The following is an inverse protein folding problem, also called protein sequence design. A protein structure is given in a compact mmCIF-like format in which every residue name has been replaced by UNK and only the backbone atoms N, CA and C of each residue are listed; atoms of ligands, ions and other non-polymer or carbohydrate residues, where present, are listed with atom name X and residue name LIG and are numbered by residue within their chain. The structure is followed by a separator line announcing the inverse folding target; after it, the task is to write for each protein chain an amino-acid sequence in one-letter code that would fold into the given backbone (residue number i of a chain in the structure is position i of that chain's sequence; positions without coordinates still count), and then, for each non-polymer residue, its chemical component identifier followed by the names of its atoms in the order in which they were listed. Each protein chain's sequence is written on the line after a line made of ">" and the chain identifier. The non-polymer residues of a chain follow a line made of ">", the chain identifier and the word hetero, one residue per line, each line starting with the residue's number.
data_IF_484329726060
#
_entry.id   IF_484329726060
#
_cell.length_a   1.000
_cell.length_b   1.000
_cell.length_c   1.000
_cell.angle_alpha   90.00
_cell.angle_beta   90.00
_cell.angle_gamma   90.00
#
_symmetry.space_group_name_H-M   'P 1'
#
loop_
_entity.id
_entity.type
_entity.pdbx_description
1 polymer ?
#
# COMPACT_ATOMS: atom_id res chain seq x y z
N UNK A 1 -21.21 -1.64 -24.83
CA UNK A 1 -20.65 -2.48 -24.78
C UNK A 1 -20.91 -3.03 -23.41
N UNK A 2 -22.01 -3.58 -23.08
CA UNK A 2 -23.28 -4.28 -21.94
C UNK A 2 -22.05 -5.43 -21.33
N UNK A 3 -21.29 -5.20 -20.54
CA UNK A 3 -21.02 -6.66 -19.60
C UNK A 3 -21.89 -7.21 -18.81
N UNK A 4 -22.82 -8.18 -19.44
CA UNK A 4 -23.28 -8.83 -18.78
C UNK A 4 -22.83 -9.73 -17.18
N UNK A 5 -22.82 -8.88 -16.45
CA UNK A 5 -23.19 -9.44 -15.29
C UNK A 5 -23.57 -11.12 -14.88
N UNK A 6 -22.79 -12.25 -14.63
CA UNK A 6 -23.38 -13.28 -13.65
C UNK A 6 -24.45 -13.59 -13.59
N UNK A 7 -25.81 -13.86 -13.70
CA UNK A 7 -27.19 -13.54 -13.35
C UNK A 7 -27.01 -14.27 -12.02
N UNK A 8 -27.74 -14.03 -10.98
CA UNK A 8 -28.25 -14.93 -10.22
C UNK A 8 -28.74 -16.21 -10.28
N UNK A 9 -29.19 -16.53 -11.44
CA UNK A 9 -29.91 -17.86 -11.85
C UNK A 9 -28.95 -18.51 -12.82
N UNK A 10 -27.77 -18.33 -13.06
CA UNK A 10 -26.67 -18.39 -13.98
C UNK A 10 -25.66 -18.77 -12.44
N UNK A 11 -25.73 -18.20 -11.50
CA UNK A 11 -24.44 -18.72 -10.68
C UNK A 11 -25.44 -20.00 -9.49
N UNK A 12 -26.65 -20.08 -9.19
CA UNK A 12 -27.14 -21.02 -8.77
C UNK A 12 -27.13 -22.58 -9.79
N UNK A 13 -27.38 -22.39 -11.06
CA UNK A 13 -27.38 -23.33 -12.11
C UNK A 13 -25.53 -23.97 -11.79
N UNK A 14 -24.68 -23.04 -11.74
CA UNK A 14 -23.34 -23.66 -11.59
C UNK A 14 -23.19 -24.40 -9.95
N UNK A 15 -23.94 -23.43 -9.59
CA UNK A 15 -23.90 -24.59 -7.65
C UNK A 15 -24.33 -25.94 -8.05
N UNK A 16 -25.60 -25.68 -8.85
CA UNK A 16 -26.22 -27.11 -9.00
C UNK A 16 -25.42 -27.91 -9.74
N UNK A 17 -24.63 -27.37 -10.53
CA UNK A 17 -23.77 -28.79 -11.14
C UNK A 17 -22.39 -28.62 -10.05
N UNK A 18 -22.16 -27.84 -9.33
CA UNK A 18 -20.92 -28.18 -8.79
C UNK A 18 -21.17 -29.38 -7.19
N UNK A 19 -22.25 -28.92 -6.64
CA UNK A 19 -22.63 -29.81 -5.60
C UNK A 19 -22.49 -31.49 -5.53
N UNK A 20 -22.97 -31.89 -6.66
CA UNK A 20 -22.37 -33.50 -6.99
C UNK A 20 -21.39 -33.94 -7.03
N UNK A 21 -20.17 -33.08 -7.26
CA UNK A 21 -18.73 -33.26 -7.37
C UNK A 21 -18.16 -32.86 -5.99
N UNK A 22 -18.64 -31.96 -5.00
CA UNK A 22 -18.36 -32.27 -3.54
C UNK A 22 -18.83 -32.97 -3.16
N UNK A 23 -20.17 -33.43 -3.25
CA UNK A 23 -20.55 -34.75 -3.14
C UNK A 23 -20.17 -36.16 -3.12
N UNK A 24 -19.54 -36.49 -4.36
CA UNK A 24 -18.73 -37.40 -4.85
C UNK A 24 -17.76 -37.15 -4.04
N UNK A 25 -17.18 -35.78 -3.63
CA UNK A 25 -15.37 -36.02 -3.44
C UNK A 25 -15.65 -36.60 -1.28
N UNK A 26 -16.44 -36.10 -0.87
CA UNK A 26 -17.05 -36.03 0.46
C UNK A 26 -17.24 -37.80 0.55
N UNK A 27 -17.47 -38.73 -0.18
CA UNK A 27 -17.90 -39.73 -0.33
C UNK A 27 -16.77 -40.84 -0.47
N UNK A 28 -15.88 -39.96 -1.08
CA UNK A 28 -14.56 -40.80 -1.65
C UNK A 28 -13.30 -41.21 -0.64
N UNK A 29 -13.53 -42.85 -0.61
CA UNK A 29 -12.59 -43.70 0.43
C UNK A 29 -11.50 -44.09 -0.16
N UNK A 30 -9.91 -43.87 -0.09
CA UNK A 30 -8.97 -44.28 -0.97
C UNK A 30 -8.11 -45.27 0.07
N UNK A 31 -8.43 -46.70 -0.30
CA UNK A 31 -7.90 -47.64 0.56
C UNK A 31 -7.09 -48.57 -0.24
N UNK A 32 -7.41 -48.21 -1.67
CA UNK A 32 -6.72 -49.40 -3.00
C UNK A 32 -6.35 -48.39 -3.90
N UNK A 33 -5.86 -49.03 -4.55
CA UNK A 33 -4.70 -48.48 -5.95
C UNK A 33 -6.15 -48.12 -6.88
N UNK A 34 -7.07 -48.62 -7.02
CA UNK A 34 -8.53 -48.50 -7.87
C UNK A 34 -9.18 -47.15 -7.33
N UNK A 35 -9.29 -46.96 -6.02
CA UNK A 35 -9.41 -45.79 -4.87
C UNK A 35 -9.22 -44.36 -5.72
N UNK A 36 -7.30 -45.05 -5.45
CA UNK A 36 -6.64 -43.47 -6.00
C UNK A 36 -6.31 -43.27 -7.00
N UNK A 37 -6.74 -44.20 -8.07
CA UNK A 37 -7.19 -43.76 -9.09
C UNK A 37 -8.33 -43.08 -9.80
N UNK A 38 -9.24 -43.30 -8.79
CA UNK A 38 -10.96 -42.68 -8.85
C UNK A 38 -10.38 -41.11 -8.68
N UNK A 39 -9.62 -41.41 -7.34
CA UNK A 39 -9.27 -39.79 -7.09
C UNK A 39 -8.54 -39.11 -7.87
N UNK A 40 -7.70 -39.22 -8.64
CA UNK A 40 -7.14 -38.56 -9.75
C UNK A 40 -8.34 -38.31 -11.04
N UNK A 41 -8.99 -38.94 -11.12
CA UNK A 41 -10.13 -38.65 -12.23
C UNK A 41 -10.82 -37.35 -11.48
N UNK A 42 -11.40 -38.16 -10.37
CA UNK A 42 -12.47 -36.66 -9.94
C UNK A 42 -10.86 -35.55 -9.46
N UNK A 43 -10.15 -35.27 -9.44
CA UNK A 43 -9.40 -34.45 -9.28
C UNK A 43 -9.16 -33.75 -10.31
N UNK A 44 -9.31 -34.18 -11.65
CA UNK A 44 -9.27 -33.49 -12.60
C UNK A 44 -10.15 -32.80 -13.33
N UNK A 45 -11.13 -33.62 -13.15
CA UNK A 45 -13.13 -33.04 -13.15
C UNK A 45 -13.17 -31.53 -12.43
N UNK A 46 -12.35 -32.01 -10.80
CA UNK A 46 -12.36 -30.54 -9.94
C UNK A 46 -11.48 -29.42 -10.82
N UNK A 47 -10.57 -29.38 -11.15
CA UNK A 47 -9.72 -28.67 -11.97
C UNK A 47 -10.04 -28.07 -13.02
N UNK A 48 -10.74 -28.67 -14.13
CA UNK A 48 -11.78 -28.59 -15.11
C UNK A 48 -12.61 -27.41 -14.99
N UNK A 49 -13.57 -27.95 -14.00
CA UNK A 49 -14.85 -26.82 -12.99
C UNK A 49 -14.28 -25.46 -12.63
N UNK A 50 -12.83 -25.78 -12.05
CA UNK A 50 -12.48 -24.57 -11.43
C UNK A 50 -11.68 -23.71 -12.48
N UNK A 51 -11.34 -24.28 -13.59
CA UNK A 51 -10.64 -23.18 -14.73
C UNK A 51 -12.09 -22.67 -15.38
N UNK A 52 -12.95 -23.45 -15.72
CA UNK A 52 -14.57 -22.94 -15.89
C UNK A 52 -15.20 -21.51 -15.33
N UNK A 53 -15.19 -21.44 -13.94
CA UNK A 53 -15.46 -20.76 -13.05
C UNK A 53 -14.62 -19.03 -12.93
N UNK A 54 -13.03 -19.71 -13.40
CA UNK A 54 -11.84 -18.36 -13.35
C UNK A 54 -12.29 -18.23 -15.00
N UNK A 55 -12.54 -18.62 -15.35
CA UNK A 55 -13.14 -18.23 -17.17
C UNK A 55 -13.80 -17.32 -17.44
N UNK A 56 -14.85 -17.81 -16.56
CA UNK A 56 -16.35 -16.67 -16.67
C UNK A 56 -16.09 -15.58 -15.62
N UNK A 57 -14.84 -15.71 -14.51
CA UNK A 57 -14.69 -14.57 -13.70
C UNK A 57 -14.12 -13.47 -14.50
N UNK A 58 -12.63 -13.97 -15.55
CA UNK A 58 -11.90 -13.27 -16.23
C UNK A 58 -13.08 -12.68 -17.44
N UNK A 59 -13.72 -12.95 -18.08
CA UNK A 59 -14.42 -12.33 -19.13
C UNK A 59 -14.95 -11.22 -18.57
N UNK A 60 -15.43 -11.29 -17.38
CA UNK A 60 -16.42 -10.18 -17.24
C UNK A 60 -15.04 -8.98 -16.63
N UNK A 61 -14.15 -9.16 -15.50
CA UNK A 61 -13.70 -8.51 -15.25
C UNK A 61 -11.93 -7.74 -15.73
N UNK A 62 -11.96 -8.34 -17.15
CA UNK A 62 -11.06 -8.58 -17.82
C UNK A 62 -11.23 -6.96 -18.56
N UNK A 63 -12.46 -7.03 -18.71
CA UNK A 63 -13.08 -5.02 -19.66
C UNK A 63 -13.15 -3.97 -19.02
N UNK A 64 -13.67 -5.07 -17.64
CA UNK A 64 -13.99 -3.92 -16.32
C UNK A 64 -12.24 -3.44 -15.85
N UNK A 65 -12.19 -4.19 -15.68
CA UNK A 65 -10.24 -3.50 -15.49
C UNK A 65 -9.37 -2.94 -16.53
N UNK A 66 -9.67 -3.40 -17.46
CA UNK A 66 -9.21 -2.20 -18.65
C UNK A 66 -9.62 -0.99 -18.46
N UNK A 67 -11.07 -0.37 -18.36
CA UNK A 67 -12.00 0.80 -18.39
C UNK A 67 -11.71 1.49 -16.86
N UNK A 68 -11.52 0.35 -15.96
CA UNK A 68 -11.02 1.29 -14.76
C UNK A 68 -9.52 1.79 -14.61
N UNK A 69 -8.38 0.94 -15.03
CA UNK A 69 -7.03 1.17 -15.76
C UNK A 69 -7.09 2.60 -16.71
N UNK A 70 -7.85 2.94 -17.54
CA UNK A 70 -8.30 3.57 -18.42
C UNK A 70 -8.66 5.16 -17.55
N UNK A 71 -9.43 4.90 -16.96
CA UNK A 71 -10.14 5.79 -16.47
C UNK A 71 -8.90 6.45 -15.09
N UNK A 72 -8.25 5.48 -14.34
CA UNK A 72 -7.78 6.32 -13.65
C UNK A 72 -6.43 6.82 -14.18
N UNK A 73 -6.05 6.45 -15.51
CA UNK A 73 -4.50 7.16 -16.20
C UNK A 73 -5.51 8.57 -16.72
N UNK A 74 -6.79 8.77 -17.35
CA UNK A 74 -6.94 9.52 -17.49
C UNK A 74 -7.19 10.80 -16.66
N UNK A 75 -7.54 10.65 -15.20
CA UNK A 75 -7.66 11.11 -14.10
C UNK A 75 -6.55 11.58 -13.66
N UNK A 76 -5.36 10.02 -13.85
CA UNK A 76 -3.97 10.88 -12.74
C UNK A 76 -3.32 12.26 -14.15
N UNK A 77 -4.02 12.10 -15.60
CA UNK A 77 -3.03 13.33 -16.35
C UNK A 77 -3.56 14.74 -16.12
N UNK A 78 -4.96 14.63 -15.40
CA UNK A 78 -5.91 15.63 -15.60
C UNK A 78 -5.58 16.27 -14.06
N UNK A 79 -5.17 15.44 -13.12
CA UNK A 79 -5.01 15.99 -12.00
C UNK A 79 -3.58 16.42 -11.12
N UNK A 80 -2.64 15.82 -11.94
CA UNK A 80 -1.15 15.30 -12.27
C UNK A 80 -0.81 16.59 -12.11
N UNK A 81 -1.15 17.98 -12.89
CA UNK A 81 -0.65 19.19 -13.38
C UNK A 81 -0.81 20.24 -11.71
N UNK A 82 -2.15 19.96 -11.51
CA UNK A 82 -2.48 20.67 -10.47
C UNK A 82 -2.05 20.22 -8.93
N UNK A 83 -1.75 18.68 -8.99
CA UNK A 83 -0.88 18.14 -8.07
C UNK A 83 0.30 18.77 -7.83
N UNK A 84 1.09 19.14 -9.04
CA UNK A 84 2.46 19.76 -9.20
C UNK A 84 2.64 21.16 -8.44
N UNK A 85 1.44 21.55 -9.14
CA UNK A 85 0.63 22.95 -8.91
C UNK A 85 0.88 23.56 -7.31
N UNK A 86 -0.16 22.55 -6.86
CA UNK A 86 0.31 22.58 -5.33
C UNK A 86 0.98 22.47 -4.33
N UNK A 87 2.01 21.76 -4.59
CA UNK A 87 3.33 21.00 -4.24
C UNK A 87 4.05 22.18 -4.44
N UNK A 88 4.15 23.42 -5.65
CA UNK A 88 4.88 24.51 -5.47
C UNK A 88 4.73 25.28 -4.81
N UNK A 89 2.79 25.77 -4.78
CA UNK A 89 2.68 26.76 -3.99
C UNK A 89 2.66 26.36 -2.50
N UNK A 90 2.79 25.08 -2.04
CA UNK A 90 3.27 25.30 -0.61
C UNK A 90 4.46 25.25 -0.30
N UNK A 91 5.48 24.45 -1.07
CA UNK A 91 7.08 24.99 -1.11
C UNK A 91 7.23 26.49 -0.92
N UNK A 92 6.83 27.44 -2.12
CA UNK A 92 6.92 28.19 -1.67
C UNK A 92 6.30 28.85 -0.12
N UNK A 93 5.16 28.75 0.24
CA UNK A 93 4.56 28.98 1.23
C UNK A 93 5.67 29.04 2.42
N UNK A 94 6.14 27.72 2.21
CA UNK A 94 7.14 27.36 3.50
C UNK A 94 8.49 28.29 3.20
N UNK A 95 8.60 28.31 2.22
CA UNK A 95 10.38 29.44 1.92
C UNK A 95 9.97 30.71 2.07
N UNK A 96 8.65 31.11 2.17
CA UNK A 96 8.65 32.83 2.91
C UNK A 96 8.18 32.42 4.51
N UNK A 97 7.63 31.56 5.00
CA UNK A 97 7.93 31.39 6.20
C UNK A 97 8.88 31.41 6.93
N UNK A 98 9.88 30.36 6.61
CA UNK A 98 11.44 30.37 7.13
C UNK A 98 12.11 32.08 6.63
N UNK A 99 11.84 32.44 5.59
CA UNK A 99 12.15 33.94 5.48
C UNK A 99 11.87 34.75 6.57
N UNK A 100 10.74 34.72 6.40
CA UNK A 100 10.10 35.40 7.56
C UNK A 100 10.36 35.16 8.76
N UNK A 101 10.77 33.75 9.37
CA UNK A 101 11.31 33.52 10.86
C UNK A 101 12.67 34.48 10.81
N UNK A 102 13.29 34.39 9.73
CA UNK A 102 14.87 34.85 10.26
C UNK A 102 14.81 36.52 10.19
N UNK A 103 13.73 37.06 9.40
CA UNK A 103 13.64 38.37 9.38
C UNK A 103 13.52 38.85 10.91
N UNK A 104 12.50 38.50 11.38
CA UNK A 104 11.50 38.73 12.80
C UNK A 104 13.11 38.36 13.75
N UNK A 105 13.48 37.52 13.92
CA UNK A 105 14.81 37.09 14.64
C UNK A 105 16.06 38.05 14.57
N UNK A 106 16.23 38.76 13.40
CA UNK A 106 16.97 39.32 13.16
C UNK A 106 16.51 40.60 13.50
N UNK A 107 15.46 41.52 13.54
CA UNK A 107 15.19 42.66 13.97
C UNK A 107 14.73 42.42 15.48
N UNK A 108 14.25 41.36 16.11
CA UNK A 108 14.34 41.42 17.82
C UNK A 108 16.26 41.27 18.31
N UNK A 109 17.31 40.80 17.25
CA UNK A 109 17.91 40.68 17.81
C UNK A 109 18.80 42.15 17.40
N UNK A 110 18.48 42.82 16.96
CA UNK A 110 18.47 44.31 16.25
C UNK A 110 18.00 45.13 17.82
N UNK A 111 16.58 44.63 17.74
CA UNK A 111 15.70 45.51 19.22
C UNK A 111 16.64 45.18 19.85
N UNK A 112 16.96 43.98 20.90
CA UNK A 112 17.56 43.83 21.89
C UNK A 112 19.00 44.48 22.00
N UNK A 113 19.79 44.30 20.90
CA UNK A 113 20.79 45.09 21.23
C UNK A 113 21.19 46.52 21.35
N UNK A 114 19.98 46.95 20.56
CA UNK A 114 19.84 48.63 20.69
C UNK A 114 19.18 48.46 22.10
N UNK A 115 18.33 47.97 22.67
CA UNK A 115 17.48 48.21 24.10
C UNK A 115 18.72 47.83 25.39
N UNK A 116 19.84 47.17 24.92
CA UNK A 116 21.10 46.93 25.52
C UNK A 116 21.58 47.76 25.85
N UNK A 117 22.21 48.61 24.99
CA UNK A 117 23.23 49.69 23.83
C UNK A 117 22.25 51.03 25.40
N UNK A 118 20.64 51.24 24.62
CA UNK A 118 20.18 52.17 25.60
C UNK A 118 19.96 52.42 27.13
N UNK A 119 20.22 51.16 27.77
CA UNK A 119 19.67 50.41 29.28
C UNK A 119 21.41 50.70 29.87
N UNK A 120 22.12 50.92 28.38
CA UNK A 120 23.35 51.53 29.34
C UNK A 120 23.51 52.37 29.13
N UNK A 121 22.98 53.05 28.55
CA UNK A 121 23.09 54.90 28.70
C UNK A 121 21.39 55.43 29.19
N UNK A 122 20.67 54.56 30.04
CA UNK A 122 19.71 55.30 30.95
C UNK A 122 18.32 55.76 30.15
N UNK A 123 17.89 55.52 29.06
CA UNK A 123 16.78 55.95 28.48
C UNK A 123 15.58 54.43 27.88
N UNK A 124 14.20 54.91 28.16
CA UNK A 124 13.25 53.89 27.91
C UNK A 124 12.26 54.39 26.52
N UNK A 125 12.32 53.76 25.70
CA UNK A 125 11.81 53.60 24.42
C UNK A 125 10.25 52.98 24.67
N UNK A 126 9.15 53.08 23.90
CA UNK A 126 7.87 52.41 23.82
C UNK A 126 7.69 51.99 22.03
N UNK A 127 7.73 50.97 21.92
CA UNK A 127 7.81 50.22 20.29
C UNK A 127 6.00 50.27 20.11
N UNK A 128 5.93 51.31 19.13
CA UNK A 128 4.28 50.86 17.94
C UNK A 128 3.82 49.25 18.18
N UNK A 129 2.49 49.56 18.17
CA UNK A 129 1.84 48.23 17.87
C UNK A 129 1.51 47.67 16.63
N UNK A 130 2.18 46.48 16.26
CA UNK A 130 1.55 45.71 14.85
C UNK A 130 0.41 45.25 14.68
N UNK A 131 0.15 45.62 13.39
CA UNK A 131 -1.01 44.89 12.93
C UNK A 131 -1.20 43.66 12.32
N UNK A 132 -1.97 42.50 12.46
CA UNK A 132 -1.49 41.52 11.81
C UNK A 132 -2.47 41.18 10.50
N UNK A 133 -1.88 41.13 9.61
CA UNK A 133 -3.15 40.89 8.65
C UNK A 133 -3.97 39.87 8.54
N UNK A 134 -5.13 39.73 8.32
CA UNK A 134 -6.26 38.31 8.21
C UNK A 134 -5.49 37.65 6.81
N UNK A 135 -5.30 36.15 7.41
CA UNK A 135 -4.84 34.93 7.24
C UNK A 135 -5.91 33.92 6.49
N UNK A 136 -6.14 33.44 6.09
CA UNK A 136 -7.36 31.93 5.67
C UNK A 136 -6.67 30.39 6.45
N UNK A 137 -7.19 30.31 6.76
CA UNK A 137 -7.36 28.89 8.18
C UNK A 137 -6.35 27.96 7.19
N UNK A 138 -5.07 27.89 7.19
CA UNK A 138 -4.02 26.90 7.17
C UNK A 138 -3.01 27.05 8.25
N UNK A 139 -3.34 25.38 8.75
CA UNK A 139 -2.29 24.69 9.74
C UNK A 139 -1.34 24.16 9.23
N UNK A 140 -0.10 24.55 9.91
CA UNK A 140 1.06 24.19 9.50
C UNK A 140 0.84 22.29 10.58
N UNK A 141 1.28 21.12 10.18
CA UNK A 141 1.57 20.43 10.82
C UNK A 141 3.12 19.82 10.80
N UNK A 142 3.34 19.61 11.78
CA UNK A 142 5.16 18.61 12.18
C UNK A 142 4.36 16.99 12.37
N UNK A 143 5.02 16.74 11.19
CA UNK A 143 5.11 15.02 10.78
C UNK A 143 6.50 14.52 11.33
N UNK A 144 6.54 13.28 12.39
CA UNK A 144 8.25 12.52 11.89
C UNK A 144 7.86 11.92 11.25
N UNK A 145 9.02 12.33 10.56
CA UNK A 145 9.78 11.21 9.63
C UNK A 145 10.96 10.52 9.89
N UNK A 146 11.20 9.08 9.69
CA UNK A 146 12.51 8.57 10.41
C UNK A 146 13.41 7.97 8.66
N UNK A 147 15.04 7.79 9.14
CA UNK A 147 15.44 7.41 8.44
C UNK A 147 16.90 6.45 9.10
N UNK A 148 16.30 4.90 8.77
CA UNK A 148 17.41 3.79 9.10
C UNK A 148 18.78 4.07 8.84
N UNK A 149 19.46 4.24 9.69
CA UNK A 149 20.94 4.29 9.92
C UNK A 149 21.74 3.21 9.75
N UNK A 150 21.08 2.67 10.66
CA UNK A 150 21.47 0.63 10.61
C UNK A 150 19.93 0.03 10.87
N UNK A 151 20.51 -1.14 10.32
CA UNK A 151 19.37 -1.59 10.18
C UNK A 151 19.45 -2.95 11.83
N UNK A 152 20.63 -3.30 12.00
CA UNK A 152 20.63 -4.05 13.46
C UNK A 152 20.56 -3.58 14.69
N UNK A 153 20.73 -2.26 14.39
CA UNK A 153 19.58 -1.24 15.70
C UNK A 153 18.35 -1.19 15.81
N UNK A 154 17.84 -1.58 14.62
CA UNK A 154 16.32 -1.73 14.57
C UNK A 154 15.89 -2.93 15.10
N UNK A 155 14.87 -2.47 16.53
CA UNK A 155 14.48 -3.98 17.08
C UNK A 155 13.67 -4.76 15.97
N UNK A 156 13.61 -6.33 16.41
CA UNK A 156 13.20 -7.28 15.76
C UNK A 156 11.94 -6.82 15.36
N UNK A 157 11.11 -6.48 16.85
CA UNK A 157 9.56 -5.76 16.18
C UNK A 157 9.04 -5.05 14.78
N UNK A 158 10.36 -4.40 14.31
CA UNK A 158 10.19 -3.34 13.34
C UNK A 158 10.45 -3.75 11.73
N UNK A 159 10.89 -5.12 12.11
CA UNK A 159 12.07 -6.03 11.23
C UNK A 159 10.76 -7.32 10.24
N UNK A 160 10.52 -6.88 8.86
CA UNK A 160 9.97 -8.44 8.51
C UNK A 160 10.76 -8.80 7.56
N UNK A 161 10.80 -10.09 7.64
CA UNK A 161 11.29 -11.40 6.80
C UNK A 161 11.25 -11.33 5.31
N UNK A 162 12.31 -11.12 4.47
CA UNK A 162 11.56 -10.75 2.97
C UNK A 162 11.57 -12.46 2.52
N UNK A 163 10.08 -13.10 2.57
CA UNK A 163 10.22 -14.25 2.52
C UNK A 163 10.90 -14.52 0.75
N UNK A 164 10.67 -13.47 -0.63
CA UNK A 164 11.16 -14.05 -1.64
C UNK A 164 13.04 -14.50 -1.59
N UNK A 165 13.36 -13.79 -1.19
CA UNK A 165 14.83 -13.86 -0.93
C UNK A 165 15.25 -15.14 -0.57
N UNK A 166 14.65 -15.85 0.51
CA UNK A 166 14.70 -17.08 1.62
C UNK A 166 13.95 -17.91 0.71
N UNK A 167 12.82 -17.95 -0.24
CA UNK A 167 12.74 -18.93 -0.97
C UNK A 167 13.65 -19.33 -2.28
N UNK A 168 14.06 -18.16 -2.58
CA UNK A 168 14.96 -18.41 -3.72
C UNK A 168 16.78 -18.88 -3.14
N UNK A 169 16.89 -18.59 -2.07
CA UNK A 169 17.95 -19.32 -1.28
C UNK A 169 17.40 -21.00 -0.92
N UNK A 170 16.40 -21.11 -0.55
CA UNK A 170 16.09 -22.48 -0.83
C UNK A 170 15.68 -22.93 -2.05
N UNK A 171 15.47 -22.45 -3.16
CA UNK A 171 15.35 -22.81 -4.23
C UNK A 171 17.15 -22.99 -4.85
N UNK A 172 17.80 -22.42 -4.53
CA UNK A 172 18.95 -22.57 -5.14
C UNK A 172 19.89 -23.67 -4.24
N UNK A 173 19.45 -24.51 -3.29
CA UNK A 173 20.02 -25.48 -2.43
C UNK A 173 20.24 -25.32 -1.13
N UNK A 174 20.43 -24.22 -0.58
CA UNK A 174 20.09 -23.45 0.68
C UNK A 174 19.21 -24.40 1.50
N UNK A 175 19.71 -25.65 2.21
CA UNK A 175 18.64 -26.45 3.30
C UNK A 175 18.83 -25.83 4.88
N UNK A 176 19.69 -25.44 5.04
CA UNK A 176 19.81 -24.49 6.38
C UNK A 176 20.05 -22.82 6.69
N UNK A 177 19.10 -22.24 7.09
CA UNK A 177 19.05 -20.63 6.88
C UNK A 177 18.96 -20.45 8.76
N UNK A 178 19.90 -19.98 9.56
CA UNK A 178 19.75 -19.62 11.01
C UNK A 178 18.95 -18.75 11.06
N UNK A 179 17.60 -19.72 11.95
CA UNK A 179 16.18 -18.91 12.69
C UNK A 179 15.48 -19.09 12.19
N UNK A 180 15.77 -20.52 10.39
CA UNK A 180 14.43 -20.80 9.59
C UNK A 180 14.19 -22.66 9.75
N UNK A 181 13.45 -22.71 10.03
CA UNK A 181 13.31 -24.37 10.24
C UNK A 181 12.58 -24.89 8.39
N UNK A 182 13.43 -25.23 7.66
CA UNK A 182 12.71 -25.88 5.97
C UNK A 182 12.39 -27.06 6.40
N UNK A 183 11.45 -27.15 5.52
CA UNK A 183 10.37 -28.83 5.75
C UNK A 183 9.93 -28.77 4.53
N UNK A 184 9.76 -30.42 3.89
CA UNK A 184 8.97 -30.04 2.80
C UNK A 184 7.74 -30.30 3.20
N UNK A 185 6.61 -29.85 2.19
CA UNK A 185 5.39 -30.75 2.36
C UNK A 185 4.67 -31.39 0.97
N UNK A 186 4.56 -32.46 0.91
CA UNK A 186 4.02 -33.03 -0.14
C UNK A 186 2.38 -32.44 -0.48
N UNK A 187 2.19 -32.50 -2.00
CA UNK A 187 1.47 -31.92 -2.38
C UNK A 187 0.61 -32.71 -3.53
N UNK A 188 -0.19 -32.54 -3.93
CA UNK A 188 -1.08 -33.45 -5.51
C UNK A 188 -1.22 -32.57 -5.84
N UNK A 189 -0.11 -32.45 -7.80
CA UNK A 189 -1.16 -31.59 -8.88
C UNK A 189 -1.49 -32.08 -9.77
N UNK A 190 -2.63 -31.69 -9.66
CA UNK A 190 -3.57 -32.97 -11.26
C UNK A 190 -3.13 -31.88 -12.42
N UNK A 191 -2.57 -32.28 -13.42
CA UNK A 191 -1.97 -31.55 -14.51
C UNK A 191 -3.28 -31.49 -15.80
#
# INVERSE_FOLDING_TARGET
>A
MSTELITKAESEEIRKQNSPIVAEANKLVINTAEGENKAFEALKVIKERLEFVENKRTVITKPLNKSLREVNTLFKELSGPLKTADDIIRKKILLFHEEQRVIAEKEEAKRHRIQEAHRKKGHKIHAPAVVEPERGNSTTQKRWVFEVKDIKLVPEEYLVVDTSVVNNAIANGTREIKGLRIFQRESITVR
#
